data_IF_623963218495
#
_entry.id   IF_623963218495
#
_cell.length_a   1.000
_cell.length_b   1.000
_cell.length_c   1.000
_cell.angle_alpha   90.00
_cell.angle_beta   90.00
_cell.angle_gamma   90.00
#
_symmetry.space_group_name_H-M   'P 1'
#
loop_
_entity.id
_entity.type
_entity.pdbx_description
1 polymer ?
#
# COMPACT_ATOMS: atom_id res chain seq x y z
N UNK A 1 -17.79 -3.59 11.47
CA UNK A 1 -17.81 -3.25 10.43
C UNK A 1 -18.14 -4.53 9.43
N UNK A 2 -18.73 -3.63 8.45
CA UNK A 2 -19.93 -5.00 7.63
C UNK A 2 -18.47 -5.55 6.52
N UNK A 3 -18.62 -6.82 6.54
CA UNK A 3 -17.93 -7.46 5.75
C UNK A 3 -18.66 -8.71 5.07
N UNK A 4 -18.00 -9.53 3.83
CA UNK A 4 -18.74 -10.33 3.75
C UNK A 4 -19.09 -11.51 4.90
N UNK A 5 -20.07 -11.97 4.79
CA UNK A 5 -20.76 -12.47 5.85
C UNK A 5 -20.34 -14.87 5.07
N UNK A 6 -20.51 -15.83 5.45
CA UNK A 6 -20.07 -17.00 5.09
C UNK A 6 -20.43 -17.13 3.91
N UNK A 7 -19.69 -17.76 2.81
CA UNK A 7 -19.98 -17.87 1.71
C UNK A 7 -21.49 -19.00 1.71
N UNK A 8 -22.78 -18.33 0.87
CA UNK A 8 -23.50 -19.14 0.86
C UNK A 8 -23.14 -20.28 -0.39
N UNK A 9 -24.05 -21.78 -0.32
CA UNK A 9 -23.94 -22.98 -1.38
C UNK A 9 -24.42 -21.85 -2.84
N UNK A 10 -23.74 -22.46 -3.73
CA UNK A 10 -23.94 -21.55 -4.99
C UNK A 10 -24.87 -22.51 -5.53
N UNK A 11 -26.05 -23.39 -4.97
CA UNK A 11 -27.42 -23.71 -5.21
C UNK A 11 -28.14 -22.26 -5.17
N UNK A 12 -27.98 -21.32 -4.56
CA UNK A 12 -28.73 -20.28 -3.78
C UNK A 12 -28.55 -19.15 -4.91
N UNK A 13 -28.02 -19.19 -5.89
CA UNK A 13 -27.55 -18.01 -7.18
C UNK A 13 -27.35 -16.98 -6.20
N UNK A 14 -27.10 -16.55 -5.20
CA UNK A 14 -27.69 -15.20 -4.76
C UNK A 14 -25.91 -14.86 -3.75
N UNK A 15 -24.57 -13.92 -3.62
CA UNK A 15 -23.97 -13.29 -2.95
C UNK A 15 -24.54 -13.32 -1.63
N UNK A 16 -23.23 -13.79 -0.53
CA UNK A 16 -23.94 -13.43 0.49
C UNK A 16 -23.69 -11.84 1.12
N UNK A 17 -24.79 -11.56 1.99
CA UNK A 17 -24.81 -10.16 2.35
C UNK A 17 -23.94 -9.45 3.04
N UNK A 18 -23.32 -8.09 3.14
CA UNK A 18 -22.74 -7.76 4.33
C UNK A 18 -23.25 -7.57 5.68
N UNK A 19 -22.40 -8.46 6.65
CA UNK A 19 -22.88 -8.69 7.60
C UNK A 19 -22.09 -8.13 8.59
N UNK A 20 -22.25 -7.84 10.09
CA UNK A 20 -21.19 -6.99 10.69
C UNK A 20 -20.36 -8.48 11.86
N UNK A 21 -19.68 -8.35 10.81
CA UNK A 21 -18.60 -9.79 11.13
C UNK A 21 -17.33 -9.63 11.74
N UNK A 22 -16.80 -8.23 11.16
CA UNK A 22 -15.12 -8.14 11.92
C UNK A 22 -15.58 -6.73 12.94
N UNK A 23 -14.58 -7.11 14.18
CA UNK A 23 -14.52 -6.23 14.53
C UNK A 23 -13.17 -5.34 14.70
N UNK A 24 -13.02 -4.00 14.45
CA UNK A 24 -11.47 -2.70 14.58
C UNK A 24 -11.30 -2.34 16.12
N UNK A 25 -10.17 -2.24 15.88
CA UNK A 25 -9.61 -1.63 17.11
C UNK A 25 -8.85 -0.76 17.01
N UNK A 26 -8.85 0.95 16.58
CA UNK A 26 -8.20 2.24 16.23
C UNK A 26 -7.37 2.35 17.24
N UNK A 27 -6.25 2.56 17.57
CA UNK A 27 -5.08 3.63 18.46
C UNK A 27 -4.81 4.54 17.63
N UNK A 28 -5.08 5.81 18.41
CA UNK A 28 -3.94 6.79 17.54
C UNK A 28 -3.52 7.99 18.97
N UNK A 29 -2.80 9.09 18.01
CA UNK A 29 -2.96 10.29 19.30
C UNK A 29 -2.73 11.30 18.47
N UNK A 30 -2.95 12.34 18.99
CA UNK A 30 -3.39 13.97 18.45
C UNK A 30 -2.52 14.84 19.29
N UNK A 31 -2.07 15.78 18.33
CA UNK A 31 -1.34 16.73 18.65
C UNK A 31 -1.66 18.02 18.60
N UNK A 32 -1.97 19.23 19.07
CA UNK A 32 -2.46 20.13 18.51
C UNK A 32 -1.50 21.06 19.43
N UNK A 33 -0.95 22.43 18.49
CA UNK A 33 -0.32 23.44 19.38
C UNK A 33 -1.64 24.95 18.97
N UNK A 34 -1.45 25.62 19.47
CA UNK A 34 -1.98 26.87 18.89
C UNK A 34 -1.50 28.51 19.90
N UNK A 35 -1.20 29.21 19.00
CA UNK A 35 -0.21 29.96 19.30
C UNK A 35 -0.78 31.49 18.86
N UNK A 36 -1.50 32.47 20.00
CA UNK A 36 -2.04 33.82 19.83
C UNK A 36 -1.14 34.85 20.68
N UNK A 37 -0.60 35.82 19.48
CA UNK A 37 0.27 36.88 19.83
C UNK A 37 0.15 38.39 19.17
N UNK A 38 0.30 39.25 19.74
CA UNK A 38 0.56 40.36 19.28
C UNK A 38 1.67 41.63 19.39
N UNK A 39 2.14 42.13 18.38
CA UNK A 39 3.26 42.40 18.26
C UNK A 39 3.10 43.69 17.81
N UNK A 40 2.99 44.90 18.34
CA UNK A 40 2.14 46.56 18.05
C UNK A 40 1.08 46.46 17.55
N UNK A 41 0.47 46.89 16.17
CA UNK A 41 -0.78 46.75 15.83
C UNK A 41 -1.06 45.37 15.21
N UNK A 42 -0.11 44.59 14.54
CA UNK A 42 -0.69 43.60 14.26
C UNK A 42 -0.82 42.37 15.26
N UNK A 43 -2.08 41.43 15.11
CA UNK A 43 -2.23 40.38 15.98
C UNK A 43 -1.97 39.31 15.11
N UNK A 44 -1.40 38.27 15.58
CA UNK A 44 -1.45 37.24 14.87
C UNK A 44 -1.72 36.25 15.51
N UNK A 45 -2.30 34.92 14.43
CA UNK A 45 -2.17 33.52 15.30
C UNK A 45 -1.35 32.18 14.00
N UNK A 46 -0.89 31.76 15.01
CA UNK A 46 -0.67 30.33 14.21
C UNK A 46 -1.00 28.87 15.01
N UNK A 47 -1.67 27.87 14.21
CA UNK A 47 -1.91 26.65 14.76
C UNK A 47 -1.45 26.04 13.85
N UNK A 48 -0.98 24.58 14.65
CA UNK A 48 -0.37 22.94 14.40
C UNK A 48 -0.90 22.27 14.84
N UNK A 49 -1.48 20.90 13.56
CA UNK A 49 -1.80 19.90 14.55
C UNK A 49 -1.32 18.72 13.34
N UNK A 50 -0.92 17.88 14.32
CA UNK A 50 -0.25 16.50 13.85
C UNK A 50 -1.42 15.59 14.73
N UNK A 51 -1.80 14.50 13.93
CA UNK A 51 -2.53 13.21 14.23
C UNK A 51 -2.11 11.73 13.27
N UNK A 52 -1.79 11.07 13.94
CA UNK A 52 -1.87 9.44 13.59
C UNK A 52 -2.16 8.37 14.13
N UNK A 53 -3.18 7.48 13.59
CA UNK A 53 -4.02 6.27 14.05
C UNK A 53 -3.34 5.06 12.99
N UNK A 54 -3.53 4.09 13.96
CA UNK A 54 -3.31 2.46 13.25
C UNK A 54 -4.57 1.89 14.15
N UNK A 55 -5.01 1.32 12.94
CA UNK A 55 -6.76 0.50 12.77
C UNK A 55 -5.77 -1.07 12.26
N UNK A 56 -6.47 -2.51 13.68
CA UNK A 56 -6.57 -3.32 13.18
C UNK A 56 -7.66 -3.84 13.56
N UNK A 57 -7.88 -5.60 12.94
CA UNK A 57 -8.79 -5.96 13.05
C UNK A 57 -8.25 -6.93 14.33
N UNK A 58 -9.49 -6.93 15.39
CA UNK A 58 -9.29 -7.84 16.09
C UNK A 58 -10.20 -8.87 16.21
N UNK A 59 -11.03 -9.30 15.45
CA UNK A 59 -12.04 -10.23 15.27
C UNK A 59 -13.00 -10.13 13.82
N UNK A 60 -12.28 -11.29 13.24
CA UNK A 60 -12.73 -12.03 12.10
C UNK A 60 -12.57 -13.41 11.89
N UNK A 61 -13.51 -13.43 10.90
CA UNK A 61 -14.06 -15.50 10.59
C UNK A 61 -13.09 -15.24 9.24
N UNK A 62 -12.02 -16.00 9.39
CA UNK A 62 -10.85 -16.03 7.82
C UNK A 62 -10.35 -17.17 8.79
N UNK A 63 -10.60 -18.72 8.80
CA UNK A 63 -10.18 -19.89 9.05
C UNK A 63 -8.71 -20.07 8.04
N UNK A 64 -9.19 -20.13 6.84
CA UNK A 64 -7.78 -19.98 6.33
C UNK A 64 -6.50 -19.10 6.21
N UNK A 65 -6.87 -17.79 7.03
CA UNK A 65 -5.77 -17.02 7.07
C UNK A 65 -4.85 -16.33 5.76
N UNK A 66 -6.27 -16.81 5.26
CA UNK A 66 -5.39 -15.73 3.62
C UNK A 66 -5.29 -14.35 3.59
N UNK A 67 -4.15 -13.76 2.78
CA UNK A 67 -3.89 -12.61 2.77
C UNK A 67 -4.53 -11.80 1.24
N UNK A 68 -3.89 -10.66 1.40
CA UNK A 68 -4.49 -9.84 -0.45
C UNK A 68 -6.19 -10.44 -0.90
N UNK A 69 -5.73 -10.80 -2.04
CA UNK A 69 -7.13 -11.01 -3.13
C UNK A 69 -7.11 -12.78 -2.82
N UNK A 70 -8.91 -12.68 -2.53
CA UNK A 70 -9.06 -14.69 -2.90
C UNK A 70 -9.21 -14.98 -4.96
N UNK A 71 -9.51 -15.91 -4.73
CA UNK A 71 -9.65 -16.43 -6.22
C UNK A 71 -10.87 -15.46 -6.90
N UNK A 72 -11.68 -15.04 -6.33
CA UNK A 72 -12.87 -14.31 -6.78
C UNK A 72 -11.92 -12.42 -6.43
N UNK A 73 -11.21 -12.08 -6.46
CA UNK A 73 -10.19 -10.70 -6.56
C UNK A 73 -11.30 -9.75 -5.47
N UNK A 74 -11.56 -10.33 -4.05
CA UNK A 74 -12.01 -9.88 -2.94
C UNK A 74 -11.09 -9.71 -2.40
N UNK A 75 -10.73 -8.65 -1.60
CA UNK A 75 -10.10 -8.24 -0.77
C UNK A 75 -10.27 -9.08 0.59
N UNK A 76 -8.98 -9.83 1.16
CA UNK A 76 -9.56 -10.79 2.25
C UNK A 76 -8.85 -10.35 3.49
N UNK A 77 -9.51 -10.29 4.46
CA UNK A 77 -9.17 -9.91 5.83
C UNK A 77 -8.62 -11.23 6.90
N UNK A 78 -7.93 -10.50 7.91
CA UNK A 78 -7.83 -11.70 9.15
C UNK A 78 -7.34 -10.66 10.70
N UNK A 79 -7.69 -11.99 11.22
CA UNK A 79 -7.41 -11.06 12.63
C UNK A 79 -5.89 -10.68 12.77
N UNK A 80 -5.61 -9.53 13.36
CA UNK A 80 -3.99 -9.22 13.32
C UNK A 80 -3.78 -8.77 11.96
N UNK A 81 -4.26 -8.36 11.41
CA UNK A 81 -3.89 -7.43 10.26
C UNK A 81 -4.11 -5.89 10.28
N UNK A 82 -3.34 -5.41 10.23
CA UNK A 82 -3.39 -3.37 9.72
C UNK A 82 -4.48 -3.18 8.45
N UNK A 83 -5.58 -2.46 8.78
CA UNK A 83 -5.89 -2.15 7.85
C UNK A 83 -5.01 -1.21 6.74
N UNK A 84 -4.91 -1.55 5.22
CA UNK A 84 -4.19 -0.89 4.48
C UNK A 84 -2.82 -1.34 4.00
N UNK A 85 -2.68 -2.84 4.50
CA UNK A 85 -1.37 -3.59 4.46
C UNK A 85 -1.57 -3.73 2.71
N UNK A 86 -0.28 -3.83 2.42
CA UNK A 86 0.24 -4.36 0.75
C UNK A 86 1.17 -5.15 0.64
N UNK A 87 0.95 -6.30 0.58
CA UNK A 87 1.99 -7.49 0.27
C UNK A 87 2.46 -7.79 -0.97
N UNK A 88 3.85 -7.61 -0.78
CA UNK A 88 4.55 -8.12 -2.67
C UNK A 88 5.68 -8.24 -2.31
N UNK A 89 6.27 -8.63 -3.24
CA UNK A 89 7.69 -9.28 -3.37
C UNK A 89 8.58 -7.93 -3.32
N UNK A 90 9.84 -8.35 -2.57
CA UNK A 90 10.90 -7.32 -2.41
C UNK A 90 11.96 -7.15 -3.69
N UNK A 91 12.13 -6.28 -4.15
CA UNK A 91 13.12 -6.07 -5.27
C UNK A 91 14.10 -6.31 -4.60
N UNK A 92 15.53 -7.22 -5.13
CA UNK A 92 16.89 -7.16 -4.74
C UNK A 92 17.49 -6.15 -6.22
N UNK A 93 17.76 -7.03 -6.96
CA UNK A 93 18.76 -6.20 -7.82
C UNK A 93 17.95 -6.45 -9.78
N UNK A 94 18.34 -5.94 -10.55
CA UNK A 94 18.03 -6.61 -11.99
C UNK A 94 19.64 -7.79 -11.95
N UNK A 95 18.99 -8.50 -12.85
CA UNK A 95 19.52 -9.82 -13.77
C UNK A 95 20.67 -9.08 -14.06
N UNK A 96 21.62 -9.83 -14.68
CA UNK A 96 23.02 -9.19 -14.82
C UNK A 96 23.19 -10.08 -16.32
N UNK A 97 23.39 -9.86 -17.30
CA UNK A 97 24.47 -10.61 -18.39
C UNK A 97 25.02 -11.58 -17.13
N UNK A 98 25.79 -11.42 -16.28
CA UNK A 98 26.87 -12.71 -15.51
C UNK A 98 25.83 -13.67 -14.91
N UNK A 99 24.78 -13.80 -14.40
CA UNK A 99 23.81 -14.53 -14.04
C UNK A 99 23.57 -15.41 -15.38
N UNK A 100 23.89 -15.57 -16.19
CA UNK A 100 23.50 -16.58 -17.04
C UNK A 100 24.67 -17.19 -17.70
N UNK A 101 24.47 -18.38 -18.13
CA UNK A 101 25.60 -19.18 -18.97
C UNK A 101 25.37 -18.50 -20.45
N UNK A 102 26.49 -19.40 -20.98
CA UNK A 102 27.47 -19.48 -22.73
C UNK A 102 25.90 -19.10 -23.02
N UNK A 103 24.71 -20.63 -22.94
CA UNK A 103 23.47 -20.96 -23.65
C UNK A 103 22.58 -20.05 -23.31
N UNK A 104 23.10 -18.75 -22.63
CA UNK A 104 21.60 -18.06 -22.25
C UNK A 104 20.75 -18.67 -20.96
N UNK A 105 21.28 -19.49 -20.34
CA UNK A 105 20.29 -20.15 -19.25
C UNK A 105 20.71 -19.62 -17.72
N UNK A 106 20.06 -19.04 -17.05
CA UNK A 106 19.99 -18.97 -15.56
C UNK A 106 20.33 -19.66 -15.06
N UNK A 107 21.83 -19.26 -14.17
CA UNK A 107 22.80 -20.07 -13.20
C UNK A 107 22.16 -20.57 -12.15
N UNK A 108 22.85 -21.78 -11.72
CA UNK A 108 21.95 -22.95 -10.46
C UNK A 108 22.73 -21.45 -9.38
N UNK A 109 21.34 -21.42 -8.27
CA UNK A 109 21.62 -20.65 -7.25
C UNK A 109 21.37 -19.30 -7.35
N UNK A 110 20.56 -19.07 -8.12
CA UNK A 110 20.14 -17.32 -8.59
C UNK A 110 18.24 -17.91 -8.56
N UNK A 111 17.41 -17.00 -7.72
CA UNK A 111 16.54 -17.51 -7.43
C UNK A 111 16.02 -16.55 -9.11
N UNK A 112 14.42 -17.48 -9.48
CA UNK A 112 13.74 -16.91 -10.63
C UNK A 112 11.87 -16.81 -9.61
N UNK A 113 10.81 -16.11 -10.16
CA UNK A 113 9.83 -16.29 -10.65
C UNK A 113 9.34 -17.85 -10.72
N UNK A 114 8.52 -18.51 -10.33
CA UNK A 114 8.12 -19.76 -10.62
C UNK A 114 7.84 -19.53 -12.13
N UNK A 115 7.59 -20.20 -12.63
CA UNK A 115 7.31 -20.54 -14.52
C UNK A 115 7.31 -19.25 -15.76
N UNK A 116 8.85 -18.61 -15.10
CA UNK A 116 9.11 -17.38 -15.56
C UNK A 116 10.49 -17.86 -15.73
N UNK A 117 11.10 -17.52 -16.84
CA UNK A 117 12.98 -17.32 -17.71
C UNK A 117 12.81 -16.32 -17.52
N UNK A 118 13.61 -15.49 -16.56
CA UNK A 118 13.99 -14.13 -17.07
C UNK A 118 14.99 -14.05 -17.86
N UNK A 119 15.22 -12.81 -18.20
CA UNK A 119 16.39 -12.08 -19.11
C UNK A 119 17.36 -11.12 -18.24
N UNK A 120 18.38 -10.55 -19.09
CA UNK A 120 18.58 -9.36 -18.27
C UNK A 120 18.57 -8.07 -18.71
N UNK A 121 18.07 -7.51 -17.71
CA UNK A 121 17.11 -6.48 -17.08
C UNK A 121 16.05 -6.25 -16.50
N UNK A 122 15.75 -7.58 -16.71
CA UNK A 122 14.70 -8.12 -15.55
C UNK A 122 15.04 -8.03 -14.37
N UNK A 123 13.37 -7.68 -13.54
CA UNK A 123 13.60 -7.62 -11.97
C UNK A 123 13.85 -9.11 -11.26
N UNK A 124 15.10 -9.32 -10.54
CA UNK A 124 15.04 -10.24 -9.46
C UNK A 124 14.88 -9.36 -8.03
N UNK A 125 14.09 -10.87 -7.75
CA UNK A 125 13.33 -10.55 -6.30
C UNK A 125 13.80 -11.27 -5.17
N UNK A 126 14.33 -10.67 -4.26
CA UNK A 126 14.08 -11.62 -3.03
C UNK A 126 14.00 -12.89 -2.54
N UNK A 127 15.23 -13.95 -2.74
CA UNK A 127 14.29 -15.42 -1.99
C UNK A 127 14.10 -14.87 -0.49
N UNK A 128 12.99 -15.00 0.04
CA UNK A 128 12.70 -14.96 1.61
C UNK A 128 12.67 -16.00 2.32
N UNK A 129 12.72 -17.48 1.77
CA UNK A 129 12.66 -18.88 2.04
C UNK A 129 13.98 -20.11 1.80
N UNK A 130 14.74 -19.15 1.12
CA UNK A 130 15.88 -19.75 0.31
C UNK A 130 15.94 -20.82 -0.43
N UNK A 131 14.56 -20.94 -1.38
CA UNK A 131 14.77 -22.20 -2.22
C UNK A 131 14.92 -21.85 -3.43
N UNK A 132 15.51 -21.21 -3.58
CA UNK A 132 15.82 -20.36 -5.60
C UNK A 132 14.28 -19.94 -6.38
N UNK A 133 13.39 -20.16 -5.67
CA UNK A 133 12.13 -20.07 -6.35
C UNK A 133 11.08 -18.83 -6.00
N UNK A 134 11.13 -17.98 -6.98
CA UNK A 134 10.14 -16.74 -6.39
C UNK A 134 8.19 -16.95 -6.21
N UNK A 135 8.11 -17.50 -5.45
CA UNK A 135 6.65 -17.76 -5.68
C UNK A 135 5.64 -17.15 -4.05
N UNK A 136 4.36 -16.76 -4.26
CA UNK A 136 3.11 -16.06 -3.82
C UNK A 136 2.78 -17.65 -2.04
N UNK A 137 4.00 -18.64 -2.07
CA UNK A 137 3.26 -19.84 -1.19
C UNK A 137 1.62 -20.59 -1.65
N UNK A 138 1.12 -20.61 -0.43
CA UNK A 138 -0.09 -20.66 -0.22
C UNK A 138 -1.09 -19.59 -0.12
N UNK A 139 -0.36 -18.28 0.06
CA UNK A 139 -1.03 -16.88 0.04
C UNK A 139 -1.86 -17.24 1.56
N UNK A 140 -0.98 -17.74 2.62
CA UNK A 140 -1.82 -17.40 4.11
C UNK A 140 -0.84 -16.72 4.87
N UNK A 141 -0.64 -16.52 6.08
CA UNK A 141 0.27 -16.08 7.41
C UNK A 141 1.33 -16.51 7.71
N UNK A 142 0.65 -18.10 6.99
CA UNK A 142 1.51 -19.09 7.90
C UNK A 142 2.47 -19.50 6.31
N UNK A 143 2.06 -19.30 5.33
CA UNK A 143 3.05 -19.61 4.19
C UNK A 143 2.88 -18.62 3.14
N UNK A 144 3.51 -16.68 3.49
CA UNK A 144 3.20 -16.32 2.44
C UNK A 144 4.27 -16.52 1.19
N UNK A 145 5.16 -17.62 0.86
CA UNK A 145 6.26 -17.28 -0.18
C UNK A 145 7.20 -16.20 -0.13
N UNK A 146 7.73 -15.62 -0.72
CA UNK A 146 8.77 -14.56 -1.03
C UNK A 146 7.69 -13.48 -0.80
N UNK A 147 6.58 -13.22 -0.42
CA UNK A 147 5.57 -12.21 -0.32
C UNK A 147 6.05 -11.80 1.50
N UNK A 148 6.36 -10.46 1.45
CA UNK A 148 5.75 -9.44 3.06
C UNK A 148 5.21 -8.47 2.78
N UNK A 149 5.03 -7.82 3.97
CA UNK A 149 4.38 -6.21 3.74
C UNK A 149 5.54 -5.25 3.58
N UNK A 150 5.36 -4.92 2.44
CA UNK A 150 5.98 -3.82 1.40
C UNK A 150 5.47 -2.37 1.76
N UNK A 151 4.54 -2.12 2.59
CA UNK A 151 3.58 -0.60 2.20
C UNK A 151 2.34 -0.89 3.13
N UNK A 152 1.80 0.23 3.35
CA UNK A 152 0.38 0.66 3.80
C UNK A 152 -0.47 1.72 3.07
N UNK A 153 -1.50 1.64 2.78
CA UNK A 153 -2.70 2.52 2.08
C UNK A 153 -3.09 3.98 2.98
N UNK A 154 -2.60 3.47 4.27
CA UNK A 154 -3.63 4.38 5.09
C UNK A 154 -3.14 5.44 5.31
N UNK A 155 -3.38 6.84 5.44
CA UNK A 155 -3.32 7.92 5.74
C UNK A 155 -2.17 7.86 7.15
N UNK A 156 -0.62 8.17 7.44
CA UNK A 156 -0.23 8.31 8.38
C UNK A 156 0.10 9.80 8.52
N UNK A 157 0.55 10.08 9.65
CA UNK A 157 1.27 11.86 10.25
C UNK A 157 0.58 12.90 9.57
N UNK A 158 -0.56 12.34 9.41
CA UNK A 158 -1.63 13.53 8.97
C UNK A 158 -1.38 14.98 9.60
N UNK A 159 -0.91 15.73 9.20
CA UNK A 159 -0.66 17.79 9.64
C UNK A 159 -0.95 18.32 9.03
N UNK A 160 -1.57 19.42 9.77
CA UNK A 160 -1.71 20.65 9.32
C UNK A 160 -1.00 22.17 9.83
N UNK A 161 -1.31 23.07 9.02
CA UNK A 161 -0.36 24.21 9.87
C UNK A 161 -1.31 25.41 9.20
N UNK A 162 -2.07 26.00 10.10
CA UNK A 162 -3.01 27.33 10.06
C UNK A 162 -1.79 28.62 10.42
N UNK A 163 -2.50 29.51 9.98
CA UNK A 163 -2.18 30.90 10.43
C UNK A 163 -2.75 31.95 10.05
N UNK A 164 -2.74 33.07 10.62
CA UNK A 164 -3.81 34.52 10.37
C UNK A 164 -2.53 35.70 10.74
N UNK A 165 -2.63 36.90 10.36
CA UNK A 165 -2.76 38.18 10.88
C UNK A 165 -3.16 39.11 10.47
N UNK A 166 -3.73 40.15 11.18
CA UNK A 166 -4.56 40.89 11.71
C UNK A 166 -3.74 42.90 11.47
N UNK A 167 -3.84 43.74 10.72
CA UNK A 167 -3.29 44.79 10.90
C UNK A 167 -4.43 45.65 9.96
N UNK A 168 -4.58 46.89 10.76
CA UNK A 168 -5.23 47.92 10.53
C UNK A 168 -6.32 47.54 9.60
N UNK A 169 -7.21 46.34 9.68
CA UNK A 169 -8.13 46.17 9.44
C UNK A 169 -8.26 45.10 7.34
N UNK A 170 -6.75 44.80 7.54
CA UNK A 170 -7.00 44.07 6.72
C UNK A 170 -6.08 42.72 7.27
N UNK A 171 -6.59 41.48 7.00
CA UNK A 171 -6.49 40.13 6.92
C UNK A 171 -5.88 39.40 6.43
N UNK A 172 -4.93 38.58 6.59
CA UNK A 172 -4.20 37.10 5.80
C UNK A 172 -4.73 35.88 6.72
N UNK A 173 -5.09 34.86 5.85
CA UNK A 173 -4.89 33.65 6.20
C UNK A 173 -4.31 32.54 5.81
N UNK A 174 -4.04 31.35 6.09
CA UNK A 174 -3.31 30.24 5.14
C UNK A 174 -3.72 28.99 6.31
N UNK A 175 -4.20 28.02 5.06
CA UNK A 175 -3.87 26.89 5.63
C UNK A 175 -3.33 25.59 5.13
N UNK A 176 -2.33 25.15 5.90
CA UNK A 176 -1.36 24.24 4.51
C UNK A 176 -2.08 22.70 5.28
N UNK A 177 -2.17 21.60 4.69
CA UNK A 177 -2.35 20.20 4.93
C UNK A 177 -1.76 19.36 4.43
N UNK A 178 -1.24 17.69 4.76
CA UNK A 178 -0.27 17.13 4.04
C UNK A 178 -0.94 15.91 5.03
N UNK A 179 0.55 14.73 4.43
CA UNK A 179 0.26 13.48 4.73
C UNK A 179 1.58 12.94 5.01
N UNK A 180 2.45 12.92 5.96
CA UNK A 180 3.48 12.44 5.90
C UNK A 180 3.76 10.95 5.67
N UNK A 181 3.24 10.29 5.36
CA UNK A 181 3.31 9.01 4.78
C UNK A 181 2.17 8.21 4.21
N UNK A 182 1.96 8.01 2.65
CA UNK A 182 0.90 6.59 2.74
C UNK A 182 1.90 6.10 1.34
N UNK A 183 1.65 4.84 1.31
CA UNK A 183 2.07 3.95 0.09
C UNK A 183 0.67 3.44 -0.70
N UNK A 184 1.16 3.48 -2.09
CA UNK A 184 -0.23 3.21 -3.11
C UNK A 184 0.14 2.38 -3.76
N UNK A 185 -0.58 1.76 -4.14
CA UNK A 185 -0.52 0.73 -5.95
C UNK A 185 -0.93 1.19 -6.69
N UNK A 186 0.04 1.52 -7.60
CA UNK A 186 -0.25 2.61 -8.95
C UNK A 186 -0.39 1.29 -9.81
N UNK A 187 -1.14 1.19 -10.20
CA UNK A 187 -1.74 -0.08 -11.83
C UNK A 187 -2.66 1.47 -12.43
N UNK A 188 -1.60 2.24 -13.27
CA UNK A 188 -2.59 3.06 -14.52
C UNK A 188 -1.81 2.94 -15.74
N UNK A 189 -2.07 2.83 -16.55
CA UNK A 189 -1.65 2.74 -18.02
C UNK A 189 -0.22 4.26 -18.25
N UNK A 190 -0.87 5.06 -17.83
CA UNK A 190 0.54 6.41 -17.80
C UNK A 190 1.44 5.73 -16.98
N UNK A 191 1.61 5.10 -16.45
CA UNK A 191 2.73 4.84 -14.92
C UNK A 191 3.32 3.43 -16.14
N UNK A 192 2.61 2.57 -16.58
CA UNK A 192 2.68 1.53 -17.58
C UNK A 192 2.66 1.30 -18.61
N UNK A 193 3.36 2.28 -19.72
CA UNK A 193 3.50 2.00 -21.08
C UNK A 193 3.72 0.56 -21.26
N UNK A 194 2.67 0.10 -22.27
CA UNK A 194 2.80 -0.93 -22.84
C UNK A 194 2.71 -1.93 -21.70
N UNK A 195 1.78 -1.90 -20.80
CA UNK A 195 1.47 -3.11 -19.83
C UNK A 195 0.65 -4.18 -20.26
N UNK A 196 -0.08 -3.62 -21.37
CA UNK A 196 -0.87 -4.65 -22.17
C UNK A 196 -1.04 -4.26 -23.89
N UNK A 197 -1.12 -5.07 -24.75
CA UNK A 197 -0.78 -4.92 -26.06
C UNK A 197 -1.59 -3.56 -26.80
N UNK A 198 -3.29 -3.62 -25.85
CA UNK A 198 -3.97 -2.23 -26.31
C UNK A 198 -3.69 -1.10 -25.72
N UNK A 199 -2.36 -0.91 -24.63
CA UNK A 199 -2.20 0.24 -23.86
C UNK A 199 -1.48 1.26 -24.51
N UNK A 200 -1.75 2.55 -25.16
CA UNK A 200 -0.95 3.61 -25.73
C UNK A 200 -0.19 4.62 -25.00
N UNK A 201 1.11 4.60 -25.72
CA UNK A 201 2.05 5.56 -24.68
C UNK A 201 1.13 7.19 -25.41
N UNK A 202 0.78 7.42 -24.24
CA UNK A 202 0.77 9.08 -23.96
C UNK A 202 1.83 9.69 -24.29
N UNK A 203 1.90 10.87 -25.00
CA UNK A 203 2.75 11.73 -25.75
C UNK A 203 3.10 12.50 -24.73
N UNK A 204 2.70 12.67 -23.70
CA UNK A 204 3.41 13.84 -22.24
C UNK A 204 4.19 13.04 -21.45
N UNK A 205 4.37 11.33 -21.88
CA UNK A 205 5.45 10.52 -21.50
C UNK A 205 6.89 10.74 -21.73
N UNK A 206 7.41 11.45 -23.20
CA UNK A 206 7.79 11.46 -24.34
C UNK A 206 8.33 12.64 -23.69
N UNK A 207 8.37 13.83 -22.87
CA UNK A 207 8.31 15.35 -23.04
C UNK A 207 9.34 15.53 -21.91
N UNK A 208 9.29 14.70 -21.03
CA UNK A 208 10.06 14.94 -19.69
C UNK A 208 11.04 13.80 -19.13
N UNK A 209 11.82 13.37 -20.67
CA UNK A 209 12.74 12.25 -20.03
C UNK A 209 13.91 13.36 -20.50
#
# INVERSE_FOLDING_TARGET
MLAPGAELPAVLGASAPLQNTADLRSKGWEITVDWNDQIGKVKYNLGFNLYDAKTKITKYNNETGLFGKDKNDKDTYRVGMELGEIWGYVTDRLYTVDDFDADGKLKAGIPKVEGYNPNPGDILYKDLDDNDIINGGTSTTKDPGDRKIIGNSTRRYQYGIHGGANWKGVSLSFLLQGVGKRDLWIMNDLFYPHYDAWTTVYDLSLIHI
#
